data_IF_672415598423
#
_entry.id   IF_672415598423
#
_cell.length_a   1.000
_cell.length_b   1.000
_cell.length_c   1.000
_cell.angle_alpha   90.00
_cell.angle_beta   90.00
_cell.angle_gamma   90.00
#
_symmetry.space_group_name_H-M   'P 1'
#
loop_
_entity.id
_entity.type
_entity.pdbx_description
1 polymer ?
#
# COMPACT_ATOMS: atom_id res chain seq x y z
N UNK A 1 -7.94 -29.15 -18.15
CA UNK A 1 -9.88 -29.31 -18.45
C UNK A 1 -10.53 -27.72 -19.08
N UNK A 2 -11.10 -28.06 -19.85
CA UNK A 2 -11.78 -26.77 -19.98
C UNK A 2 -12.34 -26.01 -19.02
N UNK A 3 -12.47 -24.49 -19.05
CA UNK A 3 -13.55 -24.16 -17.79
C UNK A 3 -14.69 -24.26 -18.26
N UNK A 4 -15.33 -23.83 -17.15
CA UNK A 4 -17.03 -24.69 -17.90
C UNK A 4 -17.90 -23.38 -17.07
N UNK A 5 -18.00 -22.24 -17.80
CA UNK A 5 -18.89 -21.60 -17.62
C UNK A 5 -20.47 -21.57 -17.44
N UNK A 6 -21.04 -20.94 -16.96
CA UNK A 6 -22.49 -21.10 -15.76
C UNK A 6 -23.13 -20.17 -16.29
N UNK A 7 -24.18 -20.13 -16.81
CA UNK A 7 -25.26 -18.92 -17.35
C UNK A 7 -26.14 -18.65 -16.03
N UNK A 8 -25.51 -17.26 -15.38
CA UNK A 8 -26.61 -16.82 -14.62
C UNK A 8 -27.08 -15.48 -14.84
N UNK A 9 -28.16 -15.49 -14.80
CA UNK A 9 -29.03 -14.18 -15.65
C UNK A 9 -28.31 -14.14 -16.86
N UNK A 10 -27.48 -12.90 -17.23
CA UNK A 10 -27.24 -12.31 -18.32
C UNK A 10 -25.86 -12.24 -18.69
N UNK A 11 -25.35 -12.92 -17.18
CA UNK A 11 -23.72 -13.47 -16.92
C UNK A 11 -23.44 -14.67 -16.97
N UNK A 12 -21.98 -15.31 -18.55
CA UNK A 12 -21.67 -16.57 -17.90
C UNK A 12 -20.52 -16.64 -17.63
N UNK A 13 -20.41 -17.18 -16.25
CA UNK A 13 -19.71 -17.19 -15.08
C UNK A 13 -18.61 -18.62 -14.97
N UNK A 14 -17.11 -18.16 -14.86
CA UNK A 14 -16.50 -19.76 -14.36
C UNK A 14 -17.23 -20.27 -13.23
N UNK A 15 -16.98 -22.02 -13.47
CA UNK A 15 -17.60 -22.15 -12.44
C UNK A 15 -16.88 -22.37 -11.39
N UNK A 16 -15.57 -22.18 -11.13
CA UNK A 16 -14.71 -22.06 -10.51
C UNK A 16 -14.70 -20.88 -9.32
N UNK A 17 -15.51 -19.65 -9.91
CA UNK A 17 -15.37 -18.64 -9.35
C UNK A 17 -17.10 -18.68 -8.90
N UNK A 18 -17.74 -18.96 -9.42
CA UNK A 18 -19.16 -19.43 -9.07
C UNK A 18 -19.14 -20.11 -7.77
N UNK A 19 -18.43 -21.09 -7.93
CA UNK A 19 -18.61 -21.92 -6.61
C UNK A 19 -17.77 -21.31 -5.49
N UNK A 20 -16.30 -20.43 -5.44
CA UNK A 20 -15.86 -19.77 -4.57
C UNK A 20 -16.78 -18.81 -3.74
N UNK A 21 -17.71 -17.92 -4.63
CA UNK A 21 -18.37 -16.89 -4.32
C UNK A 21 -19.94 -17.77 -3.54
N UNK A 22 -20.27 -18.47 -4.15
CA UNK A 22 -21.53 -19.11 -3.15
C UNK A 22 -20.74 -20.04 -1.82
N UNK A 23 -19.74 -20.87 -2.11
CA UNK A 23 -19.57 -21.81 -1.19
C UNK A 23 -18.56 -21.70 0.38
N UNK A 24 -17.66 -20.47 -0.13
CA UNK A 24 -16.23 -20.04 0.39
C UNK A 24 -16.96 -18.62 0.64
N UNK A 25 -16.77 -17.43 0.01
CA UNK A 25 -16.96 -15.88 0.04
C UNK A 25 -18.34 -15.27 0.94
N UNK A 26 -19.53 -16.00 0.42
CA UNK A 26 -20.81 -15.28 1.02
C UNK A 26 -21.12 -16.16 2.51
N UNK A 27 -20.92 -17.65 2.47
CA UNK A 27 -21.25 -17.76 4.21
C UNK A 27 -20.96 -16.60 5.11
N UNK A 28 -21.74 -16.83 6.05
CA UNK A 28 -21.34 -15.87 6.90
C UNK A 28 -21.64 -14.63 7.07
N UNK A 29 -21.82 -13.63 5.69
CA UNK A 29 -21.84 -12.03 5.19
C UNK A 29 -23.50 -11.71 5.58
N UNK A 30 -24.39 -13.17 5.70
CA UNK A 30 -25.93 -12.70 5.96
C UNK A 30 -26.43 -12.11 4.36
N UNK A 31 -25.71 -11.97 3.47
CA UNK A 31 -26.13 -11.91 1.91
C UNK A 31 -26.63 -12.83 1.26
N UNK A 32 -27.58 -13.57 0.73
CA UNK A 32 -28.19 -14.42 0.10
C UNK A 32 -27.35 -14.39 -1.16
N UNK A 33 -27.56 -15.50 -2.25
CA UNK A 33 -26.84 -15.70 -3.25
C UNK A 33 -27.27 -15.10 -4.65
N UNK A 34 -28.89 -15.39 -4.51
CA UNK A 34 -29.48 -14.35 -5.18
C UNK A 34 -29.43 -13.13 -5.44
N UNK A 35 -29.52 -12.55 -4.07
CA UNK A 35 -29.47 -10.46 -3.90
C UNK A 35 -27.80 -10.64 -4.37
N UNK A 36 -26.86 -10.92 -3.92
CA UNK A 36 -25.62 -10.66 -4.51
C UNK A 36 -25.32 -10.73 -6.25
N UNK A 37 -26.25 -12.41 -6.88
CA UNK A 37 -25.79 -12.37 -8.44
C UNK A 37 -26.92 -11.70 -8.85
N UNK A 38 -28.02 -11.34 -8.69
CA UNK A 38 -29.05 -9.99 -9.34
C UNK A 38 -28.26 -8.80 -9.00
N UNK A 39 -27.77 -8.23 -7.84
CA UNK A 39 -26.71 -7.07 -8.18
C UNK A 39 -25.34 -6.96 -9.10
N UNK A 40 -24.83 -8.32 -9.09
CA UNK A 40 -23.93 -8.27 -9.65
C UNK A 40 -24.27 -8.24 -10.98
N UNK A 41 -24.91 -8.65 -12.01
CA UNK A 41 -25.97 -8.68 -13.07
C UNK A 41 -26.51 -7.20 -13.52
N UNK A 42 -27.13 -6.81 -12.72
CA UNK A 42 -27.23 -5.03 -12.83
C UNK A 42 -26.15 -4.54 -12.96
N UNK A 43 -25.43 -4.46 -11.89
CA UNK A 43 -24.31 -3.51 -11.96
C UNK A 43 -22.96 -3.78 -13.06
N UNK A 44 -22.68 -5.07 -13.43
CA UNK A 44 -22.20 -5.54 -14.51
C UNK A 44 -22.41 -4.13 -15.63
N UNK A 45 -23.83 -4.79 -15.98
CA UNK A 45 -24.33 -4.00 -17.14
C UNK A 45 -24.81 -2.45 -16.95
N UNK A 46 -24.86 -1.82 -15.93
CA UNK A 46 -24.63 -0.49 -15.95
C UNK A 46 -23.91 0.40 -16.26
N UNK A 47 -22.76 -0.28 -15.48
CA UNK A 47 -21.46 0.19 -15.15
C UNK A 47 -20.32 -0.37 -16.25
N UNK A 48 -20.20 -1.63 -16.85
CA UNK A 48 -19.13 -1.69 -18.42
C UNK A 48 -19.24 -0.36 -19.69
N UNK A 49 -20.42 -0.25 -19.88
CA UNK A 49 -20.56 0.79 -20.97
C UNK A 49 -20.05 2.05 -20.44
N UNK A 50 -20.44 2.80 -19.08
CA UNK A 50 -19.60 3.60 -18.51
C UNK A 50 -18.20 3.91 -18.58
N UNK A 51 -17.30 2.44 -18.16
CA UNK A 51 -15.84 1.76 -18.20
C UNK A 51 -15.50 2.00 -19.44
N UNK A 52 -16.24 1.55 -20.78
CA UNK A 52 -15.38 1.28 -21.69
C UNK A 52 -15.56 2.82 -22.54
N UNK A 53 -16.77 3.78 -22.26
CA UNK A 53 -16.79 5.69 -22.30
C UNK A 53 -14.95 5.94 -22.09
N UNK A 54 -14.95 5.97 -20.78
CA UNK A 54 -13.61 6.58 -20.00
C UNK A 54 -12.75 5.97 -20.52
N UNK A 55 -12.65 4.59 -20.82
CA UNK A 55 -11.17 4.21 -21.49
C UNK A 55 -11.12 4.90 -22.97
N UNK A 56 -12.08 4.85 -23.80
CA UNK A 56 -12.19 5.80 -25.18
C UNK A 56 -11.75 6.73 -24.96
N UNK A 57 -12.13 7.79 -24.14
CA UNK A 57 -11.95 8.86 -23.84
C UNK A 57 -10.41 9.40 -23.58
N UNK A 58 -9.72 8.39 -22.52
CA UNK A 58 -7.75 8.17 -22.44
C UNK A 58 -7.35 7.77 -23.56
N UNK A 59 -7.86 6.55 -24.79
CA UNK A 59 -7.45 6.74 -26.03
C UNK A 59 -7.97 7.99 -26.94
N UNK A 60 -8.57 9.05 -26.70
CA UNK A 60 -8.95 10.02 -27.82
C UNK A 60 -8.03 10.97 -27.19
N UNK A 61 -7.58 11.42 -26.09
CA UNK A 61 -6.75 12.18 -25.23
C UNK A 61 -5.13 11.80 -25.85
N UNK A 62 -4.93 10.92 -25.59
CA UNK A 62 -3.68 10.37 -26.16
C UNK A 62 -3.50 10.62 -27.54
N UNK A 63 -3.85 10.35 -29.01
CA UNK A 63 -4.06 10.79 -30.13
C UNK A 63 -3.75 11.54 -30.18
N UNK A 64 -4.92 12.77 -29.59
CA UNK A 64 -4.81 14.27 -29.65
C UNK A 64 -3.15 14.63 -29.79
N UNK A 65 -2.32 14.44 -28.57
CA UNK A 65 -1.14 14.10 -27.63
C UNK A 65 -0.58 14.11 -28.88
N UNK A 66 -0.01 12.26 -29.46
CA UNK A 66 0.48 12.19 -30.53
C UNK A 66 0.67 12.65 -31.42
N UNK A 67 -0.45 13.18 -32.27
CA UNK A 67 -0.79 13.74 -33.47
C UNK A 67 -0.41 15.09 -33.16
N UNK A 68 -0.66 16.11 -32.04
CA UNK A 68 0.39 17.22 -31.68
C UNK A 68 1.75 17.40 -31.91
N UNK A 69 2.57 16.41 -31.05
CA UNK A 69 3.74 16.14 -31.49
C UNK A 69 4.26 15.66 -32.54
N UNK A 70 3.86 15.05 -33.41
CA UNK A 70 4.04 14.52 -35.17
C UNK A 70 3.90 15.85 -35.68
N UNK A 71 3.25 16.87 -36.10
CA UNK A 71 2.74 18.15 -36.45
C UNK A 71 3.96 18.86 -36.04
N UNK A 72 4.52 18.92 -35.15
CA UNK A 72 5.84 19.92 -34.30
C UNK A 72 7.29 19.16 -34.58
N UNK A 73 7.50 18.16 -34.92
CA UNK A 73 8.31 17.06 -34.90
C UNK A 73 9.74 17.81 -35.54
N UNK A 74 10.77 17.77 -34.28
CA UNK A 74 12.15 18.35 -34.48
C UNK A 74 11.83 20.07 -34.22
N UNK A 75 10.53 20.46 -33.56
CA UNK A 75 10.42 22.00 -33.13
C UNK A 75 10.46 22.07 -31.15
N UNK A 76 11.48 23.14 -31.10
CA UNK A 76 11.13 23.35 -29.55
C UNK A 76 9.95 23.33 -29.27
N UNK A 77 9.68 23.02 -28.22
CA UNK A 77 8.18 23.03 -27.54
C UNK A 77 8.08 24.20 -26.74
N UNK A 78 7.00 24.79 -27.14
CA UNK A 78 6.64 26.33 -26.12
C UNK A 78 5.58 25.69 -24.89
N UNK A 79 6.31 25.88 -24.07
CA UNK A 79 5.18 25.32 -23.05
C UNK A 79 3.78 25.78 -22.62
N UNK A 80 3.94 27.25 -22.37
CA UNK A 80 2.28 28.33 -23.04
C UNK A 80 1.69 27.68 -23.86
N UNK A 81 2.20 27.37 -25.05
CA UNK A 81 1.27 27.03 -26.63
C UNK A 81 0.69 25.31 -26.11
N UNK A 82 1.49 24.91 -25.33
CA UNK A 82 1.08 23.12 -25.45
C UNK A 82 0.55 22.87 -24.41
N UNK A 83 0.38 24.08 -23.12
CA UNK A 83 -0.81 24.22 -22.08
C UNK A 83 -2.01 24.56 -22.48
N UNK A 84 -2.08 25.33 -23.49
CA UNK A 84 -3.28 25.72 -24.33
C UNK A 84 -3.94 24.75 -25.19
N UNK A 85 -3.43 23.88 -25.30
CA UNK A 85 -3.62 22.89 -26.11
C UNK A 85 -4.07 22.13 -25.30
N UNK A 86 -3.64 21.58 -24.23
CA UNK A 86 -4.36 20.54 -23.21
C UNK A 86 -5.34 20.99 -22.87
N UNK A 87 -5.27 22.11 -22.38
CA UNK A 87 -6.99 23.15 -22.01
C UNK A 87 -8.01 22.62 -23.05
N UNK A 88 -7.54 23.34 -24.34
CA UNK A 88 -8.34 22.78 -25.64
C UNK A 88 -9.25 21.44 -25.67
N UNK A 89 -7.97 20.58 -25.50
CA UNK A 89 -8.66 19.17 -25.51
C UNK A 89 -9.45 18.40 -24.46
N UNK A 90 -9.61 19.39 -23.01
CA UNK A 90 -10.09 19.30 -22.06
C UNK A 90 -9.30 17.88 -21.13
N UNK A 91 -7.72 17.87 -21.39
CA UNK A 91 -7.04 17.16 -20.60
C UNK A 91 -6.48 17.84 -19.18
N UNK A 92 -6.35 19.34 -19.31
CA UNK A 92 -6.31 20.08 -18.04
C UNK A 92 -7.47 20.79 -17.97
N UNK A 93 -8.05 20.75 -16.93
CA UNK A 93 -9.25 21.36 -16.43
C UNK A 93 -8.77 22.18 -15.40
N UNK A 94 -9.72 23.12 -14.81
CA UNK A 94 -10.09 24.34 -14.17
C UNK A 94 -10.04 23.96 -12.95
N UNK A 95 -8.94 24.50 -11.75
CA UNK A 95 -9.16 23.84 -10.05
C UNK A 95 -11.02 24.71 -9.85
N UNK A 96 -11.53 23.33 -9.23
CA UNK A 96 -12.82 23.80 -8.87
C UNK A 96 -12.77 24.75 -7.70
N UNK A 97 -12.96 25.23 -6.50
CA UNK A 97 -12.74 26.30 -5.73
C UNK A 97 -12.52 25.55 -4.26
N UNK A 98 -11.61 26.03 -3.11
CA UNK A 98 -11.37 25.31 -2.13
C UNK A 98 -12.38 24.70 -1.45
N UNK A 99 -12.23 23.32 -0.66
CA UNK A 99 -13.21 22.74 0.18
C UNK A 99 -12.54 21.73 1.50
N UNK A 100 -13.34 21.15 2.13
CA UNK A 100 -12.63 20.31 2.89
C UNK A 100 -13.42 19.10 2.68
N UNK A 101 -12.67 18.27 2.60
CA UNK A 101 -13.06 16.74 2.69
C UNK A 101 -14.05 16.09 3.91
N UNK A 102 -15.30 15.35 3.66
CA UNK A 102 -15.93 14.74 4.61
C UNK A 102 -16.34 13.84 5.21
N UNK A 103 -15.04 12.73 4.83
CA UNK A 103 -15.02 11.52 5.16
C UNK A 103 -15.15 11.11 6.83
N UNK A 104 -15.72 10.03 6.61
CA UNK A 104 -16.19 9.97 8.45
C UNK A 104 -15.67 8.53 8.29
N UNK A 105 -15.57 7.78 9.89
CA UNK A 105 -15.83 6.28 10.01
C UNK A 105 -14.05 5.83 9.55
N UNK A 106 -13.36 5.98 9.61
CA UNK A 106 -11.71 5.85 9.30
C UNK A 106 -10.83 5.65 10.29
N UNK A 107 -10.39 4.67 10.17
CA UNK A 107 -9.32 3.81 11.06
C UNK A 107 -7.86 5.09 11.36
N UNK A 108 -7.79 4.70 12.61
CA UNK A 108 -6.45 5.50 13.12
C UNK A 108 -5.41 5.37 12.10
N UNK A 109 -4.89 4.44 11.61
CA UNK A 109 -3.65 3.89 10.97
C UNK A 109 -3.90 4.68 9.83
N UNK A 110 -5.12 4.74 9.19
CA UNK A 110 -5.24 5.98 8.39
C UNK A 110 -5.24 7.02 7.94
N UNK A 111 -6.42 7.69 9.33
CA UNK A 111 -6.73 8.95 9.38
C UNK A 111 -5.72 10.01 10.60
N UNK A 112 -4.74 9.03 11.31
CA UNK A 112 -3.96 9.82 12.48
C UNK A 112 -2.85 9.27 12.57
N UNK A 113 -2.33 8.26 12.25
CA UNK A 113 -1.13 7.82 11.91
C UNK A 113 -0.04 7.73 10.82
N UNK A 114 1.00 8.20 11.35
CA UNK A 114 1.82 8.49 9.79
C UNK A 114 2.65 7.48 10.33
N UNK A 115 2.83 6.50 9.28
CA UNK A 115 3.75 5.41 9.06
C UNK A 115 3.65 4.90 8.21
N UNK A 116 5.02 3.86 7.79
CA UNK A 116 5.20 3.09 6.42
C UNK A 116 3.79 2.05 6.04
N UNK A 117 3.86 2.09 4.65
CA UNK A 117 2.71 0.84 3.90
C UNK A 117 3.49 0.26 3.03
N UNK A 118 2.88 -1.03 4.14
CA UNK A 118 3.81 -2.33 2.84
C UNK A 118 2.79 -2.81 1.29
N UNK A 119 3.12 -3.14 0.28
CA UNK A 119 2.45 -3.58 -0.61
C UNK A 119 3.03 -4.62 -0.79
N UNK A 120 1.90 -5.96 -0.86
CA UNK A 120 2.07 -7.51 -1.10
C UNK A 120 1.43 -8.19 -2.27
N UNK A 121 2.16 -8.87 -2.76
CA UNK A 121 0.94 -9.84 -4.16
C UNK A 121 0.14 -10.83 -3.16
N UNK A 122 -1.38 -10.26 -3.11
CA UNK A 122 -1.84 -11.43 -2.45
C UNK A 122 -2.69 -12.49 -2.70
N UNK A 123 -1.74 -13.34 -4.19
CA UNK A 123 -1.83 -14.40 -4.71
C UNK A 123 -0.91 -15.39 -4.22
N UNK A 124 0.17 -14.51 -3.37
CA UNK A 124 1.23 -15.19 -2.49
C UNK A 124 1.20 -15.59 -0.97
N UNK A 125 -0.19 -16.25 -0.29
CA UNK A 125 -0.41 -16.45 0.81
C UNK A 125 0.59 -16.41 1.91
N UNK A 126 1.86 -16.81 1.85
CA UNK A 126 3.02 -16.53 2.71
C UNK A 126 3.58 -15.00 2.76
N UNK A 127 3.81 -14.44 1.59
CA UNK A 127 4.08 -13.12 2.03
C UNK A 127 2.34 -11.85 2.03
N UNK A 128 1.62 -12.60 1.46
CA UNK A 128 0.22 -11.50 2.68
C UNK A 128 0.23 -12.18 4.19
N UNK A 129 0.57 -13.04 4.77
CA UNK A 129 0.63 -13.73 6.20
C UNK A 129 1.65 -12.58 6.95
N UNK A 130 2.86 -12.78 6.48
CA UNK A 130 4.31 -11.97 6.64
C UNK A 130 3.64 -10.38 6.85
N UNK A 131 3.06 -9.86 5.47
CA UNK A 131 2.90 -8.71 5.46
C UNK A 131 1.88 -8.35 6.53
N UNK A 132 0.32 -8.91 6.76
CA UNK A 132 -0.15 -8.41 7.51
C UNK A 132 0.63 -8.84 9.57
N UNK A 133 1.20 -9.60 9.45
CA UNK A 133 2.12 -9.53 10.79
C UNK A 133 2.79 -8.32 11.13
N UNK A 134 3.66 -8.01 9.76
CA UNK A 134 5.12 -6.21 9.77
C UNK A 134 3.94 -5.45 10.24
N UNK A 135 2.82 -5.40 11.31
CA UNK A 135 2.98 -4.63 11.80
C UNK A 135 4.07 -3.91 13.33
N UNK A 136 4.25 -5.65 13.38
CA UNK A 136 5.00 -5.26 14.46
C UNK A 136 6.38 -6.12 14.13
N UNK A 137 7.75 -5.46 13.88
CA UNK A 137 9.27 -6.47 13.58
C UNK A 137 9.81 -6.16 14.68
N UNK A 138 11.14 -7.03 14.80
CA UNK A 138 12.19 -6.87 15.16
C UNK A 138 12.77 -5.88 14.76
N UNK A 139 13.43 -4.53 15.29
CA UNK A 139 14.54 -3.75 15.22
C UNK A 139 15.75 -4.22 15.16
N UNK A 140 15.80 -5.26 15.86
CA UNK A 140 17.23 -5.60 16.14
C UNK A 140 17.52 -6.63 15.22
N UNK A 141 16.75 -8.02 14.59
CA UNK A 141 16.63 -8.58 13.64
C UNK A 141 16.68 -7.42 12.26
N UNK A 142 15.65 -6.61 11.88
CA UNK A 142 16.25 -5.90 10.56
C UNK A 142 17.55 -4.82 10.80
N UNK A 143 17.96 -4.35 12.04
CA UNK A 143 19.55 -4.02 11.68
C UNK A 143 20.75 -4.77 11.70
N UNK A 144 20.51 -6.21 12.21
CA UNK A 144 21.46 -7.29 12.02
C UNK A 144 21.34 -7.64 10.87
N UNK A 145 19.97 -7.82 10.46
CA UNK A 145 20.07 -8.51 8.75
C UNK A 145 19.73 -7.77 7.64
N UNK A 146 20.12 -6.86 7.85
CA UNK A 146 20.71 -5.68 6.82
C UNK A 146 21.98 -5.02 6.67
N UNK A 147 22.23 -4.43 5.62
CA UNK A 147 23.44 -3.34 5.20
C UNK A 147 23.48 -2.04 6.41
N UNK A 148 22.28 -1.61 6.90
CA UNK A 148 22.31 -0.63 8.24
C UNK A 148 23.15 -0.40 8.68
N UNK A 149 23.62 -1.86 9.35
CA UNK A 149 24.72 -2.26 10.27
C UNK A 149 25.93 -2.30 9.39
N UNK A 150 27.18 -2.10 8.88
CA UNK A 150 28.07 -1.86 7.75
C UNK A 150 29.16 -2.98 8.34
N UNK A 151 29.02 -4.08 6.40
CA UNK A 151 30.05 -4.94 7.02
C UNK A 151 31.26 -4.80 7.19
N UNK A 152 31.94 -4.50 8.34
CA UNK A 152 33.51 -4.46 8.67
C UNK A 152 33.62 -6.07 9.41
N UNK A 153 35.24 -6.38 8.86
CA UNK A 153 35.98 -7.57 9.03
C UNK A 153 35.82 -7.98 10.17
N UNK A 154 35.53 -7.51 11.59
CA UNK A 154 35.16 -8.17 12.87
C UNK A 154 33.71 -7.89 12.71
N UNK A 155 32.96 -7.63 12.09
CA UNK A 155 30.94 -7.41 12.34
C UNK A 155 30.28 -7.88 10.95
N UNK A 156 30.86 -8.84 10.10
CA UNK A 156 29.98 -9.61 9.17
C UNK A 156 29.20 -9.93 9.58
N UNK A 157 28.13 -10.71 8.52
CA UNK A 157 26.81 -12.06 9.12
C UNK A 157 27.79 -13.14 8.96
N UNK A 158 26.91 -14.01 9.56
CA UNK A 158 27.44 -15.54 9.03
C UNK A 158 26.35 -16.22 9.88
N UNK A 159 26.42 -17.77 9.29
CA UNK A 159 25.88 -19.00 9.88
C UNK A 159 25.68 -18.45 11.37
N UNK A 160 26.40 -18.15 12.39
CA UNK A 160 26.33 -18.03 13.68
C UNK A 160 26.02 -16.62 13.82
N UNK A 161 25.72 -16.59 15.40
CA UNK A 161 25.52 -14.74 16.18
C UNK A 161 26.79 -14.72 15.93
N UNK A 162 27.31 -13.30 15.60
CA UNK A 162 28.56 -12.66 15.48
C UNK A 162 28.20 -11.43 17.07
N UNK A 163 29.02 -11.96 17.83
CA UNK A 163 28.84 -11.13 18.92
C UNK A 163 29.42 -9.26 18.51
N UNK A 164 30.07 -9.41 18.10
CA UNK A 164 30.78 -8.09 17.38
C UNK A 164 29.43 -7.02 17.08
N UNK A 165 28.81 -7.77 16.21
CA UNK A 165 27.72 -7.75 15.24
C UNK A 165 26.88 -6.97 15.70
N UNK A 166 26.19 -7.49 16.65
CA UNK A 166 25.39 -7.77 17.48
C UNK A 166 25.28 -6.70 18.52
N UNK A 167 27.01 -6.49 19.26
CA UNK A 167 27.13 -5.65 20.06
C UNK A 167 27.13 -3.78 19.24
N UNK A 168 27.15 -3.74 17.96
CA UNK A 168 26.84 -2.82 17.31
C UNK A 168 25.41 -2.26 16.86
N UNK A 169 24.76 -3.41 17.31
CA UNK A 169 23.07 -3.53 16.46
C UNK A 169 22.32 -2.79 18.05
N UNK A 170 23.18 -3.36 19.02
CA UNK A 170 22.80 -2.87 20.47
C UNK A 170 22.74 -0.87 20.84
N UNK A 171 24.07 -1.04 20.56
CA UNK A 171 24.82 0.55 20.40
C UNK A 171 23.63 1.45 19.73
N UNK A 172 23.50 1.00 18.65
CA UNK A 172 22.64 1.59 17.84
C UNK A 172 21.21 2.01 18.20
N UNK A 173 20.59 0.78 18.69
CA UNK A 173 19.16 0.84 19.03
C UNK A 173 19.06 1.32 20.45
N UNK A 174 20.15 1.83 21.48
CA UNK A 174 20.15 2.45 22.48
C UNK A 174 20.43 4.07 21.96
N UNK A 175 21.15 4.53 21.07
CA UNK A 175 21.33 5.73 20.67
C UNK A 175 19.58 5.83 20.25
N UNK A 176 18.61 5.08 19.22
CA UNK A 176 18.06 5.32 18.91
C UNK A 176 16.59 5.93 20.34
N UNK A 177 16.69 4.70 21.03
CA UNK A 177 15.97 5.17 22.50
C UNK A 177 16.46 6.75 23.12
N UNK A 178 17.54 6.94 23.13
CA UNK A 178 18.26 8.43 24.01
C UNK A 178 17.55 9.64 22.88
N UNK A 179 17.93 9.27 21.53
CA UNK A 179 16.85 9.96 20.31
C UNK A 179 15.30 10.61 20.79
N UNK A 180 14.82 9.56 20.56
CA UNK A 180 13.05 9.42 20.53
C UNK A 180 12.58 9.55 21.23
N UNK A 181 12.96 8.37 22.62
CA UNK A 181 12.51 8.16 24.12
C UNK A 181 13.59 8.63 24.93
N UNK A 182 14.01 9.95 25.25
CA UNK A 182 15.15 10.17 26.20
C UNK A 182 14.92 9.84 27.88
N UNK A 183 15.81 9.47 28.55
CA UNK A 183 15.40 9.70 29.67
C UNK A 183 15.87 10.70 30.11
N UNK A 184 15.52 11.16 31.56
CA UNK A 184 15.36 12.75 31.96
C UNK A 184 16.59 13.18 32.46
N UNK A 185 17.91 12.32 32.89
CA UNK A 185 18.75 12.33 33.84
C UNK A 185 20.04 11.28 33.20
N UNK A 186 19.21 10.08 32.38
CA UNK A 186 20.41 9.03 32.31
C UNK A 186 20.60 8.94 30.48
N UNK A 187 21.47 7.92 30.39
CA UNK A 187 21.07 7.44 28.73
C UNK A 187 20.46 5.75 29.02
N UNK A 188 20.37 5.48 27.59
CA UNK A 188 19.49 4.13 27.56
C UNK A 188 20.62 2.94 27.50
N UNK A 189 22.22 3.67 27.03
CA UNK A 189 23.09 2.98 26.98
C UNK A 189 23.82 2.79 28.79
N UNK A 190 23.91 3.22 29.25
CA UNK A 190 24.34 2.99 30.85
C UNK A 190 23.51 2.33 31.48
N UNK A 191 22.45 1.73 30.92
CA UNK A 191 21.29 1.08 31.56
C UNK A 191 21.99 -0.93 31.96
N UNK A 192 22.20 -0.67 33.65
CA UNK A 192 22.17 -2.26 33.21
C UNK A 192 21.27 -3.02 33.47
N UNK A 193 20.32 -2.33 33.57
CA UNK A 193 18.61 -3.65 34.18
C UNK A 193 17.88 -2.72 33.81
N UNK A 194 16.84 -3.68 33.50
CA UNK A 194 15.42 -2.99 32.78
C UNK A 194 14.72 -2.42 33.94
N UNK A 195 14.56 -0.94 33.38
CA UNK A 195 13.78 -0.30 34.47
C UNK A 195 12.31 -0.92 35.30
N UNK A 196 12.04 -0.74 36.19
CA UNK A 196 10.71 -1.11 36.82
C UNK A 196 10.02 -0.29 37.13
N UNK A 197 8.76 -0.93 36.65
CA UNK A 197 7.31 -0.13 36.76
C UNK A 197 7.35 0.72 38.52
N UNK A 198 7.05 1.78 39.07
CA UNK A 198 6.37 2.28 39.98
C UNK A 198 5.53 3.30 40.41
N UNK A 199 4.11 3.05 40.46
CA UNK A 199 3.08 4.53 40.46
C UNK A 199 3.00 4.40 38.95
N UNK A 200 2.92 3.64 37.93
CA UNK A 200 2.58 4.00 37.05
C UNK A 200 3.49 5.13 36.01
N UNK A 201 4.86 4.75 36.78
CA UNK A 201 6.58 5.94 36.08
C UNK A 201 7.15 4.26 35.86
N UNK A 202 7.81 4.74 35.10
CA UNK A 202 9.34 4.19 34.53
C UNK A 202 9.93 4.65 35.61
N UNK A 203 10.73 3.52 37.04
CA UNK A 203 11.14 4.06 38.12
C UNK A 203 13.06 3.65 37.21
N UNK A 204 13.60 4.71 36.54
CA UNK A 204 15.07 4.94 36.44
C UNK A 204 15.65 5.24 37.34
#
# INVERSE_FOLDING_TARGET
>A
MKEKYIKIKNLYISGKLLNFVNNELLPGTKIKKEVFWNGFDKYVHELAPKNNKLLEIREKLQKKIDDWYKDRKGEKINIKKYAKFLIKIGYLKKSGPDFKIKTKNVDNEISNICGPQLVVPISNARYALNAANARWVSLYDSLYGTDVIPETEEALRGKTYNPIRGKKVIEYVRNLLDKYVPLKEESWKDLSKIPEVKKNKLNL
#
